data_IF_395680109534
#
_entry.id   IF_395680109534
#
_cell.length_a   1.000
_cell.length_b   1.000
_cell.length_c   1.000
_cell.angle_alpha   90.00
_cell.angle_beta   90.00
_cell.angle_gamma   90.00
#
_symmetry.space_group_name_H-M   'P 1'
#
loop_
_entity.id
_entity.type
_entity.pdbx_description
1 polymer ?
#
# COMPACT_ATOMS: atom_id res chain seq x y z
N UNK A 1 44.39 12.25 -13.47
CA UNK A 1 43.35 12.49 -14.54
C UNK A 1 42.29 11.34 -13.87
N UNK A 2 41.28 11.71 -12.83
CA UNK A 2 40.06 10.49 -12.31
C UNK A 2 39.18 10.62 -14.04
N UNK A 3 39.12 9.33 -14.30
CA UNK A 3 38.34 8.78 -15.46
C UNK A 3 36.75 8.93 -14.86
N UNK A 4 35.85 9.63 -14.89
CA UNK A 4 34.55 9.50 -13.68
C UNK A 4 33.33 8.30 -14.88
N UNK A 5 33.02 7.44 -14.17
CA UNK A 5 33.08 6.54 -14.95
C UNK A 5 31.64 7.13 -14.90
N UNK A 6 30.93 6.96 -16.11
CA UNK A 6 29.53 7.28 -16.39
C UNK A 6 28.51 6.24 -16.03
N UNK A 7 28.05 6.28 -14.78
CA UNK A 7 27.28 5.79 -14.55
C UNK A 7 25.90 5.80 -14.91
N UNK A 8 25.52 4.14 -16.08
CA UNK A 8 24.52 4.12 -16.62
C UNK A 8 22.89 4.46 -16.02
N UNK A 9 22.13 5.50 -16.23
CA UNK A 9 21.15 5.41 -16.06
C UNK A 9 20.40 5.63 -16.36
N UNK A 10 20.09 4.00 -17.22
CA UNK A 10 18.68 3.43 -17.95
C UNK A 10 17.86 2.70 -16.62
N UNK A 11 18.81 1.94 -16.20
CA UNK A 11 17.77 0.85 -14.99
C UNK A 11 17.16 2.37 -14.19
N UNK A 12 17.30 3.29 -13.59
CA UNK A 12 16.59 4.14 -13.15
C UNK A 12 15.55 4.82 -13.88
N UNK A 13 15.66 4.96 -14.97
CA UNK A 13 14.71 5.52 -15.89
C UNK A 13 13.79 4.54 -16.49
N UNK A 14 14.10 3.10 -16.78
CA UNK A 14 12.64 2.50 -17.15
C UNK A 14 12.22 2.17 -15.89
N UNK A 15 12.44 2.26 -14.26
CA UNK A 15 12.12 1.97 -13.00
C UNK A 15 11.38 2.98 -13.00
N UNK A 16 11.68 4.48 -13.22
CA UNK A 16 11.01 5.75 -12.71
C UNK A 16 9.47 5.55 -13.97
N UNK A 17 9.59 5.16 -15.23
CA UNK A 17 8.58 4.81 -16.33
C UNK A 17 7.70 3.67 -15.63
N UNK A 18 8.26 2.59 -15.07
CA UNK A 18 7.69 1.93 -14.59
C UNK A 18 6.31 2.24 -12.97
N UNK A 19 6.69 3.08 -12.33
CA UNK A 19 6.38 3.26 -11.09
C UNK A 19 4.62 4.25 -11.84
N UNK A 20 5.48 5.28 -12.40
CA UNK A 20 4.16 6.43 -13.50
C UNK A 20 3.64 5.88 -14.01
N UNK A 21 3.66 4.37 -15.11
CA UNK A 21 2.92 3.45 -15.48
C UNK A 21 1.77 2.81 -14.24
N UNK A 22 2.64 2.45 -13.26
CA UNK A 22 1.58 1.55 -12.64
C UNK A 22 0.99 2.47 -11.71
N UNK A 23 1.30 3.65 -11.25
CA UNK A 23 -0.21 5.07 -11.08
C UNK A 23 -0.87 5.31 -11.63
N UNK A 24 -0.87 5.24 -12.35
CA UNK A 24 -1.82 5.38 -14.11
C UNK A 24 -2.59 4.52 -14.06
N UNK A 25 -2.22 2.77 -14.54
CA UNK A 25 -2.92 1.84 -14.94
C UNK A 25 -3.19 1.75 -13.67
N UNK A 26 -3.05 1.22 -12.58
CA UNK A 26 -3.65 0.65 -11.17
C UNK A 26 -5.35 1.26 -11.17
N UNK A 27 -5.60 1.77 -10.51
CA UNK A 27 -6.67 3.14 -10.66
C UNK A 27 -7.69 2.54 -11.74
N UNK A 28 -7.51 2.82 -13.01
CA UNK A 28 -8.39 2.77 -14.27
C UNK A 28 -8.79 1.17 -14.22
N UNK A 29 -7.96 -0.16 -14.04
CA UNK A 29 -8.07 -1.28 -13.50
C UNK A 29 -9.03 -1.90 -13.00
N UNK A 30 -8.91 -1.00 -11.86
CA UNK A 30 -10.31 -1.38 -10.24
C UNK A 30 -11.19 -0.58 -10.67
N UNK A 31 -11.24 0.60 -11.03
CA UNK A 31 -12.65 1.44 -12.18
C UNK A 31 -13.63 0.61 -13.09
N UNK A 32 -12.50 -0.02 -14.20
CA UNK A 32 -13.22 -0.99 -14.89
C UNK A 32 -14.24 -2.17 -14.44
N UNK A 33 -13.16 -2.26 -13.33
CA UNK A 33 -13.94 -3.86 -12.90
C UNK A 33 -15.17 -3.65 -12.04
N UNK A 34 -15.03 -2.70 -10.90
CA UNK A 34 -16.36 -2.54 -10.11
C UNK A 34 -17.01 -1.17 -10.59
N UNK A 35 -16.55 -0.41 -11.15
CA UNK A 35 -16.99 1.18 -11.67
C UNK A 35 -16.20 2.35 -10.29
N UNK A 36 -16.40 3.65 -11.00
CA UNK A 36 -16.28 4.59 -9.56
C UNK A 36 -16.33 5.02 -9.13
N UNK A 37 -17.71 4.01 -8.09
CA UNK A 37 -18.70 4.36 -7.33
C UNK A 37 -18.52 3.36 -6.21
N UNK A 38 -18.22 2.24 -6.66
CA UNK A 38 -18.13 0.71 -5.79
C UNK A 38 -17.57 1.16 -4.83
N UNK A 39 -17.76 0.84 -3.55
CA UNK A 39 -16.59 1.04 -2.13
C UNK A 39 -16.06 0.56 -2.43
N UNK A 40 -15.47 -1.08 -3.25
CA UNK A 40 -14.52 -2.24 -3.12
C UNK A 40 -13.41 -1.55 -3.84
N UNK A 41 -13.99 -0.26 -5.34
CA UNK A 41 -12.73 0.43 -6.08
C UNK A 41 -11.91 1.35 -4.89
N UNK A 42 -12.57 2.50 -3.92
CA UNK A 42 -11.66 3.18 -3.23
C UNK A 42 -11.06 2.34 -2.22
N UNK A 43 -11.54 1.12 -1.36
CA UNK A 43 -10.93 0.18 -0.67
C UNK A 43 -9.64 -0.61 -1.36
N UNK A 44 -9.86 -0.98 -2.47
CA UNK A 44 -8.77 -1.83 -3.26
C UNK A 44 -7.59 -0.99 -3.55
N UNK A 45 -8.11 0.57 -3.83
CA UNK A 45 -7.18 1.52 -4.34
C UNK A 45 -6.35 1.78 -2.76
N UNK A 46 -7.05 2.59 -1.80
CA UNK A 46 -6.55 2.76 -0.98
C UNK A 46 -5.72 1.68 -0.18
N UNK A 47 -6.22 0.64 0.20
CA UNK A 47 -5.16 -0.64 0.80
C UNK A 47 -4.46 -1.33 -0.21
N UNK A 48 -4.50 -1.36 -1.55
CA UNK A 48 -3.79 -2.31 -2.09
C UNK A 48 -2.52 -1.45 -2.77
N UNK A 49 -2.83 -0.27 -2.94
CA UNK A 49 -1.71 0.65 -3.39
C UNK A 49 -0.97 0.79 -1.71
N UNK A 50 -1.75 1.31 -0.78
CA UNK A 50 -0.95 1.32 -0.04
C UNK A 50 -0.40 0.32 0.51
N UNK A 51 -0.53 -1.16 0.64
CA UNK A 51 0.23 -2.14 0.97
C UNK A 51 1.29 -1.67 0.40
N UNK A 52 1.72 -1.51 -1.06
CA UNK A 52 2.99 -1.78 -2.15
C UNK A 52 3.66 -0.59 -1.07
N UNK A 53 3.42 0.77 -0.92
CA UNK A 53 4.09 1.28 -0.62
C UNK A 53 4.91 1.57 0.77
N UNK A 54 3.58 0.45 1.72
CA UNK A 54 4.02 0.24 3.15
C UNK A 54 5.18 -0.69 3.40
N UNK A 55 4.88 -1.87 2.28
CA UNK A 55 5.83 -3.01 2.06
C UNK A 55 7.26 -2.58 1.76
N UNK A 56 7.42 -1.48 0.73
CA UNK A 56 8.55 -0.73 0.43
C UNK A 56 9.28 -0.13 1.80
N UNK A 57 8.22 0.54 2.85
CA UNK A 57 8.46 0.77 4.23
C UNK A 57 9.65 0.05 4.60
N UNK A 58 8.43 -0.99 5.04
CA UNK A 58 8.87 -2.32 5.99
C UNK A 58 10.23 -3.23 5.60
N UNK A 59 10.57 -2.81 3.88
CA UNK A 59 11.43 -3.51 3.17
C UNK A 59 12.69 -2.23 3.88
N UNK A 60 12.81 -1.08 3.21
CA UNK A 60 13.45 -0.29 3.39
C UNK A 60 14.16 -0.25 5.33
N UNK A 61 12.94 -0.39 6.41
CA UNK A 61 13.41 -0.30 7.80
C UNK A 61 14.19 -1.27 8.29
N UNK A 62 13.97 -2.52 7.47
CA UNK A 62 14.60 -3.76 8.14
C UNK A 62 16.10 -3.79 7.24
N UNK A 63 16.25 -3.58 5.82
CA UNK A 63 17.43 -3.45 5.44
C UNK A 63 18.20 -2.36 6.14
N UNK A 64 17.96 -0.98 6.43
CA UNK A 64 18.86 0.01 7.07
C UNK A 64 19.25 -0.74 8.25
N UNK A 65 18.78 -1.36 9.03
CA UNK A 65 18.37 -1.43 10.56
C UNK A 65 18.21 -0.80 11.31
N UNK A 66 17.50 0.13 10.75
CA UNK A 66 16.59 1.24 11.51
C UNK A 66 15.28 0.28 12.49
N UNK A 67 14.57 -0.77 12.23
CA UNK A 67 14.09 -1.86 13.39
C UNK A 67 15.16 -2.92 13.24
N UNK A 68 15.50 -3.39 14.56
CA UNK A 68 16.20 -4.73 14.71
C UNK A 68 15.18 -5.70 15.42
N UNK A 69 14.82 -6.59 14.61
CA UNK A 69 13.96 -7.61 14.95
C UNK A 69 15.10 -8.52 16.27
N UNK A 70 14.46 -9.03 17.65
CA UNK A 70 15.23 -9.71 18.35
C UNK A 70 15.74 -8.53 19.28
N UNK A 71 15.03 -7.23 19.18
CA UNK A 71 15.68 -6.52 20.17
C UNK A 71 14.43 -5.71 20.73
N UNK A 72 13.42 -6.37 21.57
CA UNK A 72 12.30 -6.53 22.40
C UNK A 72 11.64 -5.97 22.11
N UNK A 73 11.46 -4.23 22.29
CA UNK A 73 10.74 -3.54 21.77
C UNK A 73 10.66 -2.96 20.62
N UNK A 74 12.17 -3.39 19.67
CA UNK A 74 11.77 -3.16 18.12
C UNK A 74 10.61 -4.06 17.86
N UNK A 75 10.66 -5.43 18.30
CA UNK A 75 9.55 -6.76 17.47
C UNK A 75 8.22 -5.92 18.18
N UNK A 76 8.30 -5.58 19.39
CA UNK A 76 6.99 -5.19 19.82
C UNK A 76 6.28 -3.56 18.72
N UNK A 77 7.01 -3.01 18.38
CA UNK A 77 6.47 -2.11 17.67
C UNK A 77 6.50 -2.25 16.19
N UNK A 78 7.60 -3.31 15.83
CA UNK A 78 6.95 -3.76 14.57
C UNK A 78 5.76 -4.86 14.56
N UNK A 79 5.54 -5.66 15.19
CA UNK A 79 4.46 -6.41 15.19
C UNK A 79 2.83 -5.24 15.19
N UNK A 80 3.10 -4.37 15.91
CA UNK A 80 1.94 -3.21 15.96
C UNK A 80 1.88 -2.78 14.61
N UNK A 81 3.15 -2.13 14.30
CA UNK A 81 3.19 -1.65 12.60
C UNK A 81 2.22 -2.73 11.65
N UNK A 82 2.52 -3.80 12.08
CA UNK A 82 2.14 -4.76 10.58
C UNK A 82 0.44 -5.17 11.14
N UNK A 83 0.12 -5.12 12.21
CA UNK A 83 -1.09 -5.33 12.85
C UNK A 83 -1.97 -3.43 12.70
N UNK A 84 -1.22 -2.52 12.59
CA UNK A 84 -2.23 -1.36 12.69
C UNK A 84 -2.60 -1.13 11.22
N UNK A 85 -2.05 -2.01 10.15
CA UNK A 85 -1.65 -1.48 8.40
C UNK A 85 -3.51 -2.35 8.53
N UNK A 86 -3.10 -3.94 8.82
CA UNK A 86 -4.59 -4.56 8.89
C UNK A 86 -5.70 -4.67 9.54
N UNK A 87 -5.01 -3.99 10.70
CA UNK A 87 -6.57 -3.85 11.73
C UNK A 87 -7.25 -2.36 10.60
N UNK A 88 -6.77 -1.57 10.31
CA UNK A 88 -7.29 -0.43 9.58
C UNK A 88 -7.66 -0.64 7.82
N UNK A 89 -7.09 -1.89 7.56
CA UNK A 89 -8.29 -2.49 6.46
C UNK A 89 -9.11 -3.49 6.50
N UNK A 90 -8.85 -4.21 7.11
CA UNK A 90 -9.79 -5.27 7.80
C UNK A 90 -11.04 -4.78 8.24
N UNK A 91 -10.75 -3.44 9.72
CA UNK A 91 -11.97 -2.39 10.31
C UNK A 91 -13.11 -1.90 9.17
N UNK A 92 -12.06 -1.20 8.06
CA UNK A 92 -12.80 -0.72 6.89
C UNK A 92 -13.53 -1.48 5.81
N UNK A 93 -12.81 -2.48 5.66
CA UNK A 93 -13.83 -3.80 4.82
C UNK A 93 -14.96 -4.10 5.60
N UNK A 94 -14.75 -4.54 7.21
CA UNK A 94 -16.33 -4.33 7.69
C UNK A 94 -17.02 -3.62 7.94
N UNK A 95 -16.57 -2.47 7.70
CA UNK A 95 -17.47 -1.13 7.93
C UNK A 95 -18.60 -1.07 6.22
N UNK A 96 -17.46 -1.42 5.61
CA UNK A 96 -18.39 -1.46 3.70
C UNK A 96 -19.22 -2.78 3.80
N UNK A 97 -18.98 -3.58 4.20
CA UNK A 97 -19.76 -5.22 4.52
C UNK A 97 -21.05 -4.54 5.09
N UNK A 98 -21.06 -3.99 6.54
CA UNK A 98 -21.77 -3.56 7.32
C UNK A 98 -23.34 -2.48 6.58
N UNK A 99 -22.47 -1.42 5.75
CA UNK A 99 -23.37 -0.83 5.34
C UNK A 99 -24.16 -1.48 4.00
N UNK A 100 -23.08 -2.26 3.52
CA UNK A 100 -24.18 -2.95 2.17
C UNK A 100 -25.06 -3.82 2.65
N UNK A 101 -25.15 -4.18 3.80
CA UNK A 101 -26.06 -5.39 4.47
C UNK A 101 -26.75 -5.75 5.76
N UNK A 102 -26.12 -4.50 6.58
CA UNK A 102 -27.08 -4.14 7.79
C UNK A 102 -28.31 -2.99 7.46
N UNK A 103 -29.61 -3.45 7.14
CA UNK A 103 -30.42 -2.87 7.01
C UNK A 103 -30.71 -1.70 8.07
N UNK A 104 -30.47 -0.36 8.06
CA UNK A 104 -30.85 0.96 8.97
C UNK A 104 -32.37 1.04 9.25
N UNK A 105 -32.84 0.92 10.30
CA UNK A 105 -34.05 1.37 10.63
C UNK A 105 -34.86 2.29 10.30
N UNK A 106 -33.93 3.42 9.10
CA UNK A 106 -34.22 4.20 8.55
C UNK A 106 -34.51 4.95 7.28
N UNK A 107 -34.22 3.94 6.22
CA UNK A 107 -34.43 3.92 5.02
C UNK A 107 -35.67 3.02 4.46
N UNK A 108 -36.58 4.06 4.01
CA UNK A 108 -38.00 3.92 3.23
C UNK A 108 -37.84 2.84 2.59
#
# INVERSE_FOLDING_TARGET
>A
MSTVEKKNSLPLIIFIIAVLAFIYVFPRILISAWGPSDPWTCYLYQYGFGAITFGIGIFLILKTGSCKLGRGNDNFWFKWIIAGFFLFAITHAVWILLALYMPVKGGV
#
